data_IF_276248442133
#
_entry.id   IF_276248442133
#
_cell.length_a   1.000
_cell.length_b   1.000
_cell.length_c   1.000
_cell.angle_alpha   90.00
_cell.angle_beta   90.00
_cell.angle_gamma   90.00
#
_symmetry.space_group_name_H-M   'P 1'
#
loop_
_entity.id
_entity.type
_entity.pdbx_description
1 polymer ?
#
# COMPACT_ATOMS: atom_id res chain seq x y z
N UNK A 1 -83.24 18.63 -57.79
CA UNK A 1 -82.26 19.68 -57.47
C UNK A 1 -81.12 18.82 -56.31
N UNK A 2 -81.80 18.70 -55.11
CA UNK A 2 -81.22 19.02 -53.62
C UNK A 2 -80.24 16.98 -53.55
N UNK A 3 -80.53 16.29 -54.30
CA UNK A 3 -80.01 14.84 -54.56
C UNK A 3 -78.65 15.20 -54.84
N UNK A 4 -78.77 15.71 -55.98
CA UNK A 4 -77.24 16.16 -56.92
C UNK A 4 -76.34 16.78 -56.22
N UNK A 5 -76.46 17.82 -55.06
CA UNK A 5 -75.40 18.61 -54.17
C UNK A 5 -75.13 17.54 -53.28
N UNK A 6 -76.01 16.74 -52.38
CA UNK A 6 -75.76 15.44 -51.62
C UNK A 6 -74.18 14.75 -52.02
N UNK A 7 -74.38 13.75 -53.23
CA UNK A 7 -73.43 13.14 -54.13
C UNK A 7 -72.56 13.52 -54.20
N UNK A 8 -72.39 15.25 -54.57
CA UNK A 8 -71.41 16.18 -54.86
C UNK A 8 -70.84 15.96 -53.75
N UNK A 9 -71.38 16.94 -52.60
CA UNK A 9 -70.47 16.57 -51.25
C UNK A 9 -69.69 15.76 -50.88
N UNK A 10 -70.45 14.33 -50.61
CA UNK A 10 -70.14 13.19 -50.11
C UNK A 10 -68.94 12.85 -51.31
N UNK A 11 -68.69 12.90 -52.46
CA UNK A 11 -67.46 12.75 -53.51
C UNK A 11 -66.57 14.14 -52.86
N UNK A 12 -66.81 14.92 -52.58
CA UNK A 12 -66.14 15.94 -52.27
C UNK A 12 -65.14 15.12 -51.00
N UNK A 13 -65.92 15.01 -50.13
CA UNK A 13 -65.60 14.55 -48.65
C UNK A 13 -64.47 13.24 -49.15
N UNK A 14 -65.00 12.11 -49.86
CA UNK A 14 -64.06 11.17 -50.25
C UNK A 14 -62.96 11.06 -51.29
N UNK A 15 -62.45 12.33 -51.99
CA UNK A 15 -61.81 12.92 -52.47
C UNK A 15 -60.85 13.41 -51.31
N UNK A 16 -61.02 14.07 -50.68
CA UNK A 16 -60.32 14.32 -49.27
C UNK A 16 -59.48 13.46 -48.33
N UNK A 17 -60.38 12.67 -48.12
CA UNK A 17 -59.64 11.43 -47.38
C UNK A 17 -58.37 10.28 -48.40
N UNK A 18 -58.68 10.50 -49.15
CA UNK A 18 -57.43 10.30 -50.36
C UNK A 18 -56.11 11.31 -49.93
N UNK A 19 -56.20 12.18 -49.58
CA UNK A 19 -55.03 13.49 -49.38
C UNK A 19 -55.08 13.41 -47.81
N UNK A 20 -55.24 12.35 -46.93
CA UNK A 20 -55.09 12.54 -45.33
C UNK A 20 -53.53 12.32 -45.84
N UNK A 21 -52.62 13.38 -45.82
CA UNK A 21 -51.48 13.02 -45.53
C UNK A 21 -51.00 12.40 -44.25
N UNK A 22 -50.70 11.04 -44.25
CA UNK A 22 -50.04 10.37 -42.95
C UNK A 22 -49.19 11.50 -42.24
N UNK A 23 -49.42 11.88 -41.15
CA UNK A 23 -49.53 12.00 -39.71
C UNK A 23 -48.05 11.30 -39.58
N UNK A 24 -46.85 11.68 -39.96
CA UNK A 24 -45.42 11.00 -39.57
C UNK A 24 -45.76 11.08 -37.82
N UNK A 25 -46.49 10.02 -37.39
CA UNK A 25 -46.10 9.56 -35.81
C UNK A 25 -44.58 9.67 -35.64
N UNK A 26 -44.15 10.98 -35.06
CA UNK A 26 -42.84 10.61 -34.91
C UNK A 26 -42.26 9.48 -34.19
N UNK A 27 -41.54 8.52 -34.25
CA UNK A 27 -41.51 7.08 -34.16
C UNK A 27 -40.49 7.62 -32.81
N UNK A 28 -41.35 7.71 -31.77
CA UNK A 28 -41.29 8.54 -30.32
C UNK A 28 -41.20 6.66 -29.59
N UNK A 29 -39.81 6.09 -30.02
CA UNK A 29 -39.21 4.90 -29.20
C UNK A 29 -39.92 5.72 -27.91
N UNK A 30 -40.89 4.82 -27.13
CA UNK A 30 -40.82 5.07 -25.75
C UNK A 30 -39.72 4.59 -24.84
N UNK A 31 -39.10 5.42 -23.67
CA UNK A 31 -38.08 5.13 -23.12
C UNK A 31 -38.52 4.07 -22.03
N UNK A 32 -38.47 2.59 -22.71
CA UNK A 32 -38.35 1.83 -22.08
C UNK A 32 -37.06 1.33 -21.64
N UNK A 33 -37.13 1.28 -20.32
CA UNK A 33 -35.53 1.07 -19.74
C UNK A 33 -35.87 -0.31 -19.58
N UNK A 34 -35.60 -1.27 -20.34
CA UNK A 34 -35.24 -2.53 -20.75
C UNK A 34 -34.68 -2.94 -19.75
N UNK A 35 -35.32 -3.94 -18.83
CA UNK A 35 -34.41 -4.97 -17.86
C UNK A 35 -34.91 -5.96 -18.31
N UNK A 36 -34.14 -6.81 -19.16
CA UNK A 36 -34.14 -8.53 -19.46
C UNK A 36 -34.46 -8.90 -17.99
N UNK A 37 -35.02 -10.09 -18.30
CA UNK A 37 -35.17 -11.36 -17.37
C UNK A 37 -34.22 -11.82 -16.78
N UNK A 38 -33.16 -11.78 -17.39
CA UNK A 38 -31.56 -11.76 -16.97
C UNK A 38 -30.90 -11.15 -16.08
N UNK A 39 -31.52 -9.77 -15.75
CA UNK A 39 -30.97 -9.05 -14.87
C UNK A 39 -29.70 -7.82 -15.93
N UNK A 40 -29.91 -7.71 -17.03
CA UNK A 40 -29.31 -6.95 -17.92
C UNK A 40 -29.92 -5.55 -18.07
N UNK A 41 -29.53 -4.41 -18.09
CA UNK A 41 -30.28 -3.18 -18.20
C UNK A 41 -29.20 -2.51 -19.25
N UNK A 42 -30.18 -2.39 -20.17
CA UNK A 42 -29.75 -1.58 -21.24
C UNK A 42 -30.21 -0.22 -21.26
N UNK A 43 -28.97 0.93 -21.34
CA UNK A 43 -29.36 2.90 -21.80
C UNK A 43 -28.93 3.09 -23.42
N UNK A 44 -29.49 4.23 -23.25
CA UNK A 44 -29.19 4.77 -24.22
C UNK A 44 -27.74 5.11 -24.46
N UNK A 45 -27.06 5.10 -25.50
CA UNK A 45 -25.72 5.26 -25.69
C UNK A 45 -25.22 6.73 -25.00
N UNK A 46 -26.13 7.66 -25.02
CA UNK A 46 -26.14 9.23 -24.17
C UNK A 46 -25.77 9.18 -22.77
N UNK A 47 -27.30 8.07 -22.76
CA UNK A 47 -27.04 7.98 -21.17
C UNK A 47 -26.04 6.91 -20.96
N UNK A 48 -25.68 6.29 -20.98
CA UNK A 48 -24.64 5.23 -20.92
C UNK A 48 -23.39 5.85 -21.03
N UNK A 49 -23.07 7.08 -21.23
CA UNK A 49 -21.82 7.42 -21.99
C UNK A 49 -22.08 8.94 -20.24
N UNK A 50 -22.78 9.12 -20.28
CA UNK A 50 -23.09 10.19 -18.80
C UNK A 50 -22.82 9.25 -17.24
N UNK A 51 -23.47 8.04 -17.26
CA UNK A 51 -23.19 7.14 -16.25
C UNK A 51 -21.52 6.48 -16.04
N UNK A 52 -21.00 6.37 -17.12
CA UNK A 52 -19.63 5.93 -17.36
C UNK A 52 -18.77 6.83 -16.75
N UNK A 53 -19.15 8.43 -17.18
CA UNK A 53 -18.89 9.73 -17.06
C UNK A 53 -18.65 9.83 -15.40
N UNK A 54 -19.69 9.83 -14.65
CA UNK A 54 -20.00 9.83 -13.46
C UNK A 54 -19.32 8.93 -12.79
N UNK A 55 -19.23 7.66 -13.04
CA UNK A 55 -18.40 6.35 -12.49
C UNK A 55 -16.91 6.72 -12.58
N UNK A 56 -16.19 7.09 -13.65
CA UNK A 56 -14.69 7.79 -13.59
C UNK A 56 -14.49 9.25 -12.74
N UNK A 57 -15.69 10.14 -12.56
CA UNK A 57 -15.28 10.93 -11.75
C UNK A 57 -15.68 10.91 -10.25
N UNK A 58 -16.48 9.96 -10.03
CA UNK A 58 -16.07 8.73 -8.32
C UNK A 58 -14.93 8.44 -7.89
N UNK A 59 -14.61 7.54 -9.23
CA UNK A 59 -13.36 6.77 -9.18
C UNK A 59 -11.97 7.82 -8.91
N UNK A 60 -11.95 9.27 -9.56
CA UNK A 60 -10.62 9.44 -9.47
C UNK A 60 -10.93 10.65 -8.16
N UNK A 61 -11.90 10.98 -7.58
CA UNK A 61 -12.23 11.30 -6.10
C UNK A 61 -11.83 10.59 -5.45
N UNK A 62 -11.91 8.82 -5.27
CA UNK A 62 -11.58 8.38 -4.47
C UNK A 62 -9.87 8.12 -4.53
N UNK A 63 -9.93 7.97 -5.56
CA UNK A 63 -8.16 8.08 -5.72
C UNK A 63 -7.27 9.05 -5.02
N UNK A 64 -7.96 10.47 -5.39
CA UNK A 64 -7.25 11.56 -4.86
C UNK A 64 -7.24 11.45 -3.09
N UNK A 65 -8.58 11.00 -2.31
CA UNK A 65 -8.92 10.42 -1.27
C UNK A 65 -7.62 9.53 -0.47
N UNK A 66 -7.32 8.41 -1.01
CA UNK A 66 -6.32 7.74 -0.44
C UNK A 66 -5.16 8.22 -0.78
N UNK A 67 -4.63 8.76 -1.72
CA UNK A 67 -3.15 9.60 -1.84
C UNK A 67 -3.37 10.28 -0.59
N UNK A 68 -4.24 11.68 -0.16
CA UNK A 68 -4.38 12.68 1.15
C UNK A 68 -4.51 12.09 2.15
N UNK A 69 -5.08 10.81 2.21
CA UNK A 69 -4.97 9.35 3.51
C UNK A 69 -3.68 9.22 3.68
N UNK A 70 -3.19 8.60 2.73
CA UNK A 70 -1.70 8.09 2.43
C UNK A 70 -0.23 9.22 3.12
N UNK A 71 -0.90 10.89 2.43
CA UNK A 71 0.08 11.63 3.16
C UNK A 71 0.32 12.20 4.83
N UNK A 72 -1.47 12.03 5.03
CA UNK A 72 -1.42 12.24 6.80
C UNK A 72 -0.94 11.28 7.35
N UNK A 73 -0.81 9.85 7.17
CA UNK A 73 -0.38 9.04 7.67
C UNK A 73 1.22 9.01 7.45
N UNK A 74 1.68 9.20 6.63
CA UNK A 74 2.99 9.72 6.26
C UNK A 74 3.83 11.19 7.80
N UNK A 75 2.90 11.96 7.42
CA UNK A 75 3.04 12.96 8.56
C UNK A 75 3.01 12.31 9.46
N UNK A 76 2.01 11.61 10.39
CA UNK A 76 2.09 11.36 11.38
C UNK A 76 2.73 10.40 11.79
N UNK A 77 3.18 9.44 11.00
CA UNK A 77 4.45 8.57 11.70
C UNK A 77 5.66 9.20 11.71
N UNK A 78 6.04 10.14 11.00
CA UNK A 78 7.03 11.15 11.06
C UNK A 78 7.33 12.30 12.47
N UNK A 79 5.69 12.12 12.19
CA UNK A 79 6.01 13.47 13.86
C UNK A 79 6.40 12.07 15.03
N UNK A 80 5.44 11.17 14.62
CA UNK A 80 5.54 10.34 16.03
C UNK A 80 7.11 9.56 16.28
N UNK A 81 7.86 9.56 14.73
CA UNK A 81 8.97 9.15 15.03
C UNK A 81 9.87 10.26 15.84
N UNK A 82 10.10 11.47 15.29
CA UNK A 82 10.66 12.51 16.16
C UNK A 82 10.41 12.91 17.22
N UNK A 83 9.50 12.81 17.78
CA UNK A 83 8.90 12.64 19.13
C UNK A 83 9.24 11.35 19.60
N UNK A 84 9.20 10.76 19.62
CA UNK A 84 9.67 9.03 20.24
C UNK A 84 11.14 9.57 20.24
N UNK A 85 11.91 9.95 19.56
CA UNK A 85 13.60 10.34 19.51
C UNK A 85 13.54 11.39 20.82
N UNK A 86 12.97 12.37 20.55
CA UNK A 86 13.41 13.56 21.45
C UNK A 86 12.93 13.24 22.63
N UNK A 87 12.02 11.91 23.31
CA UNK A 87 12.28 11.30 24.39
C UNK A 87 13.22 10.68 24.93
N UNK A 88 13.43 9.97 23.89
CA UNK A 88 14.30 9.02 24.24
C UNK A 88 15.70 9.97 24.92
N UNK A 89 15.80 11.16 23.89
CA UNK A 89 17.11 11.81 24.41
C UNK A 89 17.09 12.22 25.53
N UNK A 90 15.33 12.96 26.28
CA UNK A 90 15.33 13.23 27.69
C UNK A 90 15.34 12.29 28.84
N UNK A 91 15.43 11.09 28.32
CA UNK A 91 15.62 9.89 29.00
C UNK A 91 17.02 9.64 29.53
N UNK A 92 17.55 9.83 28.32
CA UNK A 92 19.36 9.58 28.62
C UNK A 92 19.80 10.63 29.01
N UNK A 93 18.93 11.77 29.44
CA UNK A 93 19.80 12.79 29.68
C UNK A 93 19.34 13.31 31.74
N UNK A 94 18.07 12.16 31.68
CA UNK A 94 17.50 12.47 32.96
C UNK A 94 18.20 11.05 33.85
N UNK A 95 18.69 9.93 32.80
CA UNK A 95 19.57 8.81 33.13
C UNK A 95 20.87 9.37 33.68
N UNK A 96 21.24 10.29 32.85
CA UNK A 96 22.67 10.45 33.26
C UNK A 96 22.98 11.64 34.66
N UNK A 97 21.93 12.85 34.62
CA UNK A 97 22.37 13.80 35.53
C UNK A 97 21.04 12.95 37.26
N UNK A 98 21.04 11.47 36.73
CA UNK A 98 20.52 10.58 38.01
C UNK A 98 21.03 10.24 38.52
N UNK A 99 22.45 9.47 37.98
CA UNK A 99 24.14 8.81 37.90
C UNK A 99 24.80 9.60 38.35
N UNK A 100 24.61 11.12 37.90
CA UNK A 100 25.46 11.94 38.50
C UNK A 100 25.33 12.70 39.96
N UNK A 101 24.40 12.49 40.40
CA UNK A 101 23.45 12.75 41.60
C UNK A 101 23.59 11.52 42.45
N UNK A 102 24.16 10.21 42.05
CA UNK A 102 24.25 9.51 42.93
C UNK A 102 25.39 9.16 44.27
N UNK A 103 24.95 9.66 45.41
CA UNK A 103 25.81 9.75 46.30
C UNK A 103 26.82 8.77 46.72
N UNK A 104 27.21 7.50 45.55
CA UNK A 104 27.82 6.18 45.61
C UNK A 104 29.37 6.82 44.48
N UNK A 105 29.73 7.61 44.42
CA UNK A 105 30.80 8.11 43.66
C UNK A 105 31.75 7.81 44.15
N UNK A 106 32.42 7.13 44.95
CA UNK A 106 33.76 6.69 45.49
C UNK A 106 33.56 4.75 45.92
N UNK A 107 33.14 3.85 45.68
CA UNK A 107 33.39 2.95 45.93
C UNK A 107 34.24 2.55 44.61
N UNK A 108 35.88 2.84 44.29
CA UNK A 108 36.13 2.22 43.40
C UNK A 108 36.12 0.80 43.46
N UNK A 109 35.61 0.45 42.07
CA UNK A 109 36.28 -0.70 41.20
C UNK A 109 38.23 -0.69 41.26
N UNK A 110 38.26 -1.02 42.19
CA UNK A 110 39.71 -1.69 42.52
C UNK A 110 39.64 -3.24 41.90
N UNK A 111 38.85 -3.25 40.83
CA UNK A 111 38.48 -4.86 40.45
C UNK A 111 39.50 -4.49 39.51
N UNK A 112 40.50 -5.19 39.80
CA UNK A 112 41.96 -5.97 38.70
C UNK A 112 41.59 -6.07 37.78
N UNK A 113 41.52 -4.72 36.78
CA UNK A 113 41.35 -4.51 35.68
C UNK A 113 43.04 -5.28 34.74
N UNK A 114 43.05 -6.50 34.46
CA UNK A 114 44.82 -6.44 33.98
C UNK A 114 44.99 -5.79 32.71
N UNK A 115 43.88 -5.23 32.14
CA UNK A 115 44.15 -4.97 30.61
C UNK A 115 44.23 -3.20 30.96
N UNK A 116 44.68 -2.51 30.62
CA UNK A 116 44.84 -1.04 30.29
C UNK A 116 44.25 -0.93 29.03
N UNK A 117 43.13 0.04 29.21
CA UNK A 117 42.05 0.14 28.26
C UNK A 117 42.60 1.51 26.80
N UNK A 118 43.63 2.01 27.97
CA UNK A 118 44.41 3.28 27.21
C UNK A 118 45.20 2.97 26.08
N UNK A 119 46.23 1.99 26.56
CA UNK A 119 47.60 1.72 26.04
C UNK A 119 46.89 0.02 25.29
N UNK A 120 46.29 -0.68 25.43
CA UNK A 120 45.71 -2.05 24.60
C UNK A 120 47.16 -2.86 24.96
N UNK A 121 47.95 -2.82 25.90
CA UNK A 121 48.54 -3.50 26.68
C UNK A 121 48.18 -4.13 27.81
N UNK A 122 48.39 -5.57 27.40
CA UNK A 122 48.43 -6.67 28.86
C UNK A 122 49.30 -6.36 29.37
N UNK A 123 49.42 -6.07 30.83
CA UNK A 123 50.30 -6.06 31.63
C UNK A 123 51.10 -7.41 31.75
N UNK A 124 50.65 -8.40 31.67
CA UNK A 124 51.66 -9.25 31.52
C UNK A 124 50.84 -10.21 29.84
N UNK A 125 52.61 -10.39 28.97
CA UNK A 125 52.37 -11.21 28.07
C UNK A 125 51.67 -12.37 27.77
N UNK A 126 51.86 -13.51 29.01
CA UNK A 126 51.60 -14.59 28.90
C UNK A 126 49.80 -14.51 29.29
N UNK A 127 49.28 -13.83 29.52
CA UNK A 127 47.82 -13.42 30.29
C UNK A 127 47.19 -13.43 28.47
N UNK A 128 47.85 -12.37 27.84
CA UNK A 128 47.70 -11.78 26.44
C UNK A 128 47.61 -13.19 25.34
N UNK A 129 48.26 -13.78 25.34
CA UNK A 129 48.96 -15.00 25.06
C UNK A 129 47.75 -15.99 24.94
N UNK A 130 47.27 -16.21 26.09
CA UNK A 130 46.41 -17.47 26.98
C UNK A 130 44.76 -16.73 26.02
N UNK A 131 44.30 -15.34 26.28
CA UNK A 131 43.37 -14.71 25.62
C UNK A 131 42.87 -15.09 24.87
N UNK A 132 43.53 -15.02 23.78
CA UNK A 132 44.18 -14.40 22.11
C UNK A 132 44.05 -16.29 21.48
N UNK A 133 44.29 -17.22 22.19
CA UNK A 133 44.81 -18.59 22.15
C UNK A 133 42.99 -19.41 22.25
N UNK A 134 42.32 -18.91 23.19
CA UNK A 134 40.69 -18.72 23.38
C UNK A 134 40.37 -18.31 22.55
N UNK A 135 40.50 -17.02 22.01
CA UNK A 135 39.87 -16.43 21.05
C UNK A 135 39.57 -17.37 19.73
N UNK A 136 40.90 -17.53 19.32
CA UNK A 136 40.92 -18.35 17.79
C UNK A 136 40.58 -19.71 17.99
N UNK A 137 40.73 -20.56 19.70
CA UNK A 137 39.99 -21.70 19.21
C UNK A 137 38.26 -21.75 19.49
N UNK A 138 38.04 -20.36 20.15
CA UNK A 138 36.46 -20.54 19.64
C UNK A 138 35.79 -20.05 18.43
N UNK A 139 36.92 -19.35 17.63
CA UNK A 139 36.49 -18.95 16.11
C UNK A 139 37.07 -20.44 15.35
N UNK A 140 37.79 -21.23 15.74
CA UNK A 140 38.28 -22.42 15.25
C UNK A 140 36.86 -23.52 15.44
N UNK A 141 36.40 -23.50 16.46
CA UNK A 141 35.14 -24.22 17.18
C UNK A 141 34.12 -23.96 16.24
N UNK A 142 33.69 -22.68 16.03
CA UNK A 142 32.67 -22.11 15.00
C UNK A 142 32.56 -22.53 13.80
N UNK A 143 34.01 -22.23 12.80
CA UNK A 143 34.39 -22.89 11.52
C UNK A 143 34.25 -24.21 11.53
N UNK A 144 34.37 -25.11 12.30
CA UNK A 144 33.91 -27.04 12.30
C UNK A 144 32.75 -26.63 12.08
N UNK A 145 31.86 -26.31 13.41
CA UNK A 145 30.72 -26.13 13.16
C UNK A 145 29.65 -26.35 11.77
N UNK A 146 30.36 -24.86 11.48
CA UNK A 146 29.65 -24.44 10.53
C UNK A 146 29.84 -25.19 9.27
N UNK A 147 30.91 -26.27 9.16
CA UNK A 147 31.60 -26.80 8.19
C UNK A 147 30.65 -28.05 7.85
N UNK A 148 30.95 -28.99 9.29
CA UNK A 148 29.73 -29.90 9.41
C UNK A 148 28.66 -29.49 8.99
N UNK A 149 27.59 -28.93 9.21
CA UNK A 149 26.56 -27.75 9.01
C UNK A 149 26.02 -28.09 7.52
N UNK A 150 27.48 -27.01 6.65
CA UNK A 150 27.42 -26.83 5.38
C UNK A 150 27.85 -28.06 4.55
N UNK A 151 28.20 -29.43 5.25
CA UNK A 151 28.64 -30.62 4.33
C UNK A 151 27.06 -30.83 3.40
N UNK A 152 25.81 -29.97 3.35
CA UNK A 152 24.91 -30.08 2.50
C UNK A 152 25.62 -30.81 1.47
N UNK A 153 24.72 -31.90 0.56
CA UNK A 153 25.07 -32.58 -0.67
C UNK A 153 25.38 -31.60 -1.88
N UNK A 154 25.26 -30.50 -2.03
CA UNK A 154 25.30 -29.80 -3.10
C UNK A 154 26.39 -28.09 -2.69
N UNK A 155 26.91 -27.86 -3.69
CA UNK A 155 27.66 -26.23 -3.91
C UNK A 155 26.18 -25.36 -4.23
N UNK A 156 26.39 -24.45 -3.23
CA UNK A 156 25.49 -23.67 -3.26
C UNK A 156 25.36 -22.44 -4.76
N UNK A 157 26.63 -22.40 -4.84
CA UNK A 157 27.32 -21.15 -6.11
C UNK A 157 27.24 -22.04 -7.85
N UNK A 158 27.41 -23.29 -7.78
CA UNK A 158 27.50 -24.13 -8.91
C UNK A 158 26.55 -25.11 -9.14
N UNK A 159 25.37 -25.48 -8.47
CA UNK A 159 24.60 -26.73 -7.64
C UNK A 159 24.87 -27.80 -8.03
N UNK A 160 26.45 -28.17 -7.85
CA UNK A 160 26.79 -29.65 -8.41
C UNK A 160 26.76 -30.55 -7.02
N UNK A 161 26.58 -31.74 -7.02
CA UNK A 161 27.30 -32.30 -6.03
C UNK A 161 28.41 -32.63 -5.64
N UNK A 162 28.77 -32.20 -4.59
CA UNK A 162 30.14 -32.44 -3.57
C UNK A 162 30.39 -33.94 -3.77
N UNK A 163 31.14 -34.89 -4.37
CA UNK A 163 31.29 -36.23 -3.75
C UNK A 163 32.19 -36.33 -2.64
#
# INVERSE_FOLDING_TARGET
MMHRDKLEKERIIKRNEKHVKNIVVDNIIVDKKFNNDEGNKYLRKYDAAYEDFKIREKQKLKEYIKIENRRKENIQRNENKWAQIDLNVQKEVEKTNRLQQMPFKSEKNKSKCSHDIINHQYVNYEESMKMERKKNNSILSRRNFLSEKINGSYNPITGEKRN
#
